data_IF_191314980523
#
_entry.id   IF_191314980523
#
_cell.length_a   1.000
_cell.length_b   1.000
_cell.length_c   1.000
_cell.angle_alpha   90.00
_cell.angle_beta   90.00
_cell.angle_gamma   90.00
#
_symmetry.space_group_name_H-M   'P 1'
#
loop_
_entity.id
_entity.type
_entity.pdbx_description
1 polymer ?
#
# COMPACT_ATOMS: atom_id res chain seq x y z
N UNK A 1 -27.02 -26.60 44.16
CA UNK A 1 -27.61 -26.28 42.87
C UNK A 1 -26.31 -25.61 42.40
N UNK A 2 -25.22 -26.19 41.32
CA UNK A 2 -24.61 -24.88 41.17
C UNK A 2 -24.87 -24.40 39.39
N UNK A 3 -25.07 -23.14 39.88
CA UNK A 3 -25.55 -22.41 38.53
C UNK A 3 -24.11 -22.25 37.83
N UNK A 4 -24.21 -23.19 36.48
CA UNK A 4 -23.06 -23.13 35.49
C UNK A 4 -23.15 -21.55 35.07
N UNK A 5 -22.61 -20.37 35.19
CA UNK A 5 -22.25 -19.40 34.96
C UNK A 5 -22.13 -20.22 33.03
N UNK A 6 -23.16 -19.87 32.09
CA UNK A 6 -22.83 -19.90 30.69
C UNK A 6 -22.29 -18.40 30.82
N UNK A 7 -20.71 -18.60 30.46
CA UNK A 7 -19.99 -17.93 29.18
C UNK A 7 -20.49 -17.24 28.14
N UNK A 8 -21.08 -16.58 27.92
CA UNK A 8 -21.11 -15.85 26.30
C UNK A 8 -20.10 -15.78 25.89
N UNK A 9 -19.52 -16.24 25.36
CA UNK A 9 -17.83 -16.31 24.58
C UNK A 9 -17.92 -15.98 23.70
N UNK A 10 -18.71 -15.03 23.16
CA UNK A 10 -18.78 -14.50 21.95
C UNK A 10 -19.92 -13.24 22.07
N UNK A 11 -19.64 -11.68 22.10
CA UNK A 11 -19.86 -10.60 22.06
C UNK A 11 -20.12 -10.33 20.39
N UNK A 12 -20.57 -10.44 19.55
CA UNK A 12 -20.20 -9.68 17.86
C UNK A 12 -19.74 -8.92 17.58
N UNK A 13 -20.43 -8.33 18.74
CA UNK A 13 -19.83 -6.15 18.34
C UNK A 13 -18.10 -6.33 18.96
N UNK A 14 -17.43 -7.77 19.89
CA UNK A 14 -16.20 -7.11 20.01
C UNK A 14 -15.67 -7.89 18.94
N UNK A 15 -15.90 -8.88 18.60
CA UNK A 15 -15.25 -9.77 17.17
C UNK A 15 -15.02 -8.73 16.37
N UNK A 16 -16.26 -8.02 15.90
CA UNK A 16 -15.77 -7.16 14.60
C UNK A 16 -15.07 -6.17 14.92
N UNK A 17 -14.97 -5.41 15.96
CA UNK A 17 -13.86 -4.42 16.44
C UNK A 17 -12.40 -4.95 16.62
N UNK A 18 -12.04 -6.31 16.91
CA UNK A 18 -11.11 -7.00 17.23
C UNK A 18 -10.18 -7.21 15.88
N UNK A 19 -11.34 -7.75 14.99
CA UNK A 19 -11.10 -8.14 13.58
C UNK A 19 -10.77 -6.65 12.83
N UNK A 20 -11.15 -5.76 12.46
CA UNK A 20 -10.84 -3.96 12.48
C UNK A 20 -9.55 -3.64 13.24
N UNK A 21 -9.21 -3.88 14.31
CA UNK A 21 -8.18 -3.33 14.98
C UNK A 21 -7.56 -3.91 14.18
N UNK A 22 -7.33 -5.59 13.83
CA UNK A 22 -6.12 -6.14 13.34
C UNK A 22 -5.69 -5.58 11.81
N UNK A 23 -6.98 -5.67 11.28
CA UNK A 23 -7.22 -5.00 9.70
C UNK A 23 -5.81 -3.67 9.67
N UNK A 24 -6.43 -2.36 10.33
CA UNK A 24 -5.64 -1.38 10.67
C UNK A 24 -4.30 -1.19 11.24
N UNK A 25 -4.19 -2.75 12.08
CA UNK A 25 -2.69 -2.73 12.74
C UNK A 25 -1.91 -2.95 11.42
N UNK A 26 -2.19 -4.01 10.25
CA UNK A 26 -1.52 -4.53 9.54
C UNK A 26 -1.46 -3.57 8.57
N UNK A 27 -2.10 -2.52 8.15
CA UNK A 27 -2.27 -0.88 7.13
C UNK A 27 -1.25 -0.19 7.92
N UNK A 28 -1.20 -0.17 9.45
CA UNK A 28 0.11 0.53 9.88
C UNK A 28 1.53 -0.07 9.70
N UNK A 29 1.60 -1.04 10.27
CA UNK A 29 2.73 -1.79 10.46
C UNK A 29 3.47 -1.57 8.54
N UNK A 30 2.15 -1.87 7.30
CA UNK A 30 2.67 -2.06 5.96
C UNK A 30 3.63 -0.55 5.65
N UNK A 31 2.68 0.76 6.44
CA UNK A 31 3.04 1.84 6.16
C UNK A 31 4.32 2.50 6.67
N UNK A 32 4.33 2.03 7.55
CA UNK A 32 5.53 2.27 8.44
C UNK A 32 6.72 1.60 7.74
N UNK A 33 6.76 0.38 7.17
CA UNK A 33 7.89 -0.32 6.39
C UNK A 33 7.96 0.63 5.00
N UNK A 34 6.86 1.10 4.06
CA UNK A 34 6.94 2.14 3.31
C UNK A 34 7.60 3.65 3.62
N UNK A 35 7.05 3.82 4.33
CA UNK A 35 7.68 5.16 5.42
C UNK A 35 9.23 5.04 5.26
N UNK A 36 9.87 4.04 5.90
CA UNK A 36 11.26 4.04 6.29
C UNK A 36 12.05 3.65 4.89
N UNK A 37 11.43 3.10 4.05
CA UNK A 37 12.11 2.42 2.43
C UNK A 37 13.16 3.58 2.12
N UNK A 38 14.32 3.33 2.05
CA UNK A 38 15.00 4.35 1.16
C UNK A 38 16.14 3.94 0.42
N UNK A 39 16.43 4.67 -0.53
CA UNK A 39 16.69 4.69 -1.95
C UNK A 39 17.97 3.16 -2.06
N UNK A 40 18.54 3.96 -1.23
CA UNK A 40 20.04 2.59 -1.16
C UNK A 40 19.94 1.53 -0.86
N UNK A 41 18.38 0.68 -0.24
CA UNK A 41 18.74 -0.06 0.32
C UNK A 41 17.26 -0.85 -0.76
N UNK A 42 16.67 -0.05 -1.83
CA UNK A 42 16.43 -0.29 -3.15
C UNK A 42 17.05 -1.28 -4.14
N UNK A 43 16.87 -2.12 -5.48
CA UNK A 43 17.73 -2.87 -5.72
C UNK A 43 17.75 -1.68 -7.48
N UNK A 44 19.11 -1.29 -7.77
CA UNK A 44 19.28 -0.70 -8.70
C UNK A 44 18.61 -1.74 -10.44
N UNK A 45 18.31 -0.78 -11.26
CA UNK A 45 18.30 -1.97 -12.48
C UNK A 45 18.04 -0.99 -13.26
N UNK A 46 19.22 -1.29 -14.40
CA UNK A 46 19.30 -0.17 -15.79
C UNK A 46 19.40 -0.64 -16.51
N UNK A 47 18.58 -0.40 -17.61
CA UNK A 47 18.41 -1.33 -18.96
C UNK A 47 17.27 -0.12 -20.16
N UNK A 48 17.08 -0.95 -21.08
CA UNK A 48 16.69 -0.29 -22.15
C UNK A 48 14.89 -0.87 -22.32
N UNK A 49 14.40 0.18 -22.15
CA UNK A 49 12.56 -0.60 -22.65
C UNK A 49 12.36 -1.10 -23.92
N UNK A 50 12.59 -2.33 -23.51
CA UNK A 50 11.88 -3.33 -24.57
C UNK A 50 10.62 -3.14 -25.20
N UNK A 51 9.61 -2.89 -23.81
CA UNK A 51 8.04 -2.73 -24.37
C UNK A 51 8.21 -2.10 -22.81
N UNK A 52 6.43 -0.88 -23.17
CA UNK A 52 5.70 -0.48 -22.40
C UNK A 52 4.29 -0.21 -22.79
N UNK A 53 3.39 -0.25 -21.91
CA UNK A 53 1.87 -0.17 -21.72
C UNK A 53 1.48 0.85 -20.83
N UNK A 54 0.75 1.60 -21.20
CA UNK A 54 0.24 2.72 -20.49
C UNK A 54 -1.15 2.51 -20.43
N UNK A 55 -1.85 2.05 -18.88
CA UNK A 55 -3.47 1.50 -19.05
C UNK A 55 -4.09 2.67 -17.65
N UNK A 56 -5.16 3.42 -18.14
CA UNK A 56 -5.86 4.31 -17.76
C UNK A 56 -7.12 4.03 -17.02
N UNK A 57 -7.21 4.04 -16.07
CA UNK A 57 -8.06 3.75 -14.83
C UNK A 57 -9.39 4.54 -14.90
N UNK A 58 -11.00 4.45 -14.88
CA UNK A 58 -11.79 5.68 -14.33
C UNK A 58 -12.37 4.50 -12.93
N UNK A 59 -12.15 5.50 -11.98
CA UNK A 59 -12.94 4.95 -10.73
C UNK A 59 -13.96 5.91 -10.29
N UNK A 60 -15.52 5.29 -10.40
CA UNK A 60 -16.33 6.60 -10.25
C UNK A 60 -16.78 5.97 -8.59
N UNK A 61 -16.61 6.44 -8.07
CA UNK A 61 -17.62 6.33 -6.60
C UNK A 61 -18.63 6.86 -6.55
N UNK A 62 -19.46 5.73 -5.99
CA UNK A 62 -21.56 6.40 -5.57
C UNK A 62 -21.53 7.52 -5.40
N UNK A 63 -20.73 8.53 -4.63
CA UNK A 63 -21.09 9.58 -4.63
C UNK A 63 -18.92 10.29 -4.49
N UNK A 64 -19.15 11.58 -4.92
CA UNK A 64 -18.08 11.92 -5.50
C UNK A 64 -17.61 12.35 -6.79
N UNK A 65 -16.24 12.53 -7.07
CA UNK A 65 -15.63 12.68 -8.29
C UNK A 65 -15.10 11.63 -9.07
N UNK A 66 -14.99 11.77 -10.07
CA UNK A 66 -14.85 10.68 -10.82
C UNK A 66 -13.08 10.42 -10.81
N UNK A 67 -11.98 9.89 -10.41
CA UNK A 67 -10.78 9.71 -10.29
C UNK A 67 -10.16 8.96 -11.35
N UNK A 68 -9.38 9.56 -11.63
CA UNK A 68 -8.60 8.86 -13.52
C UNK A 68 -7.19 8.40 -12.54
N UNK A 69 -6.65 7.50 -12.43
CA UNK A 69 -5.75 6.48 -11.76
C UNK A 69 -5.29 5.94 -13.49
N UNK A 70 -3.32 6.48 -13.46
CA UNK A 70 -2.87 5.69 -14.70
C UNK A 70 -1.73 4.72 -13.98
N UNK A 71 -1.79 3.81 -14.86
CA UNK A 71 -0.44 2.87 -14.36
C UNK A 71 0.37 2.46 -15.89
N UNK A 72 1.41 1.95 -15.58
CA UNK A 72 2.36 2.08 -16.12
C UNK A 72 2.77 0.03 -16.10
N UNK A 73 3.06 -0.58 -16.90
CA UNK A 73 3.78 -1.74 -17.21
C UNK A 73 4.76 -1.73 -18.07
N UNK A 74 5.92 -1.78 -17.90
CA UNK A 74 7.28 -2.06 -18.88
C UNK A 74 8.28 -3.20 -18.98
N UNK A 75 8.94 -3.70 -19.57
CA UNK A 75 10.27 -4.82 -19.46
C UNK A 75 11.05 -3.95 -19.87
N UNK A 76 12.11 -4.30 -19.95
CA UNK A 76 13.65 -4.56 -20.22
C UNK A 76 14.15 -5.07 -21.45
N UNK A 77 14.74 -4.97 -21.93
CA UNK A 77 15.65 -5.83 -23.08
C UNK A 77 16.64 -6.39 -22.35
N UNK A 78 16.17 -7.83 -22.39
CA UNK A 78 17.02 -9.02 -21.67
C UNK A 78 16.86 -9.31 -20.40
N UNK A 79 15.36 -8.96 -19.99
CA UNK A 79 14.83 -9.34 -18.81
C UNK A 79 13.48 -9.93 -18.85
N UNK A 80 13.33 -10.88 -18.13
CA UNK A 80 12.05 -11.72 -18.16
C UNK A 80 10.91 -10.92 -17.46
N UNK A 81 11.37 -9.99 -16.31
CA UNK A 81 10.21 -9.72 -15.30
C UNK A 81 10.04 -8.16 -15.94
N UNK A 82 8.14 -8.56 -15.74
CA UNK A 82 8.00 -7.05 -15.84
C UNK A 82 7.61 -5.97 -14.59
N UNK A 83 7.89 -4.75 -15.22
CA UNK A 83 8.06 -3.77 -13.73
C UNK A 83 6.84 -3.07 -14.12
N UNK A 84 6.13 -2.75 -12.73
CA UNK A 84 4.95 -1.96 -13.14
C UNK A 84 4.82 -0.29 -11.99
N UNK A 85 4.45 0.65 -12.53
CA UNK A 85 4.51 1.56 -11.71
C UNK A 85 2.45 1.54 -11.23
N UNK A 86 1.98 1.43 -9.86
CA UNK A 86 0.79 1.56 -9.74
C UNK A 86 0.21 3.01 -9.23
N UNK A 87 -1.03 3.22 -10.01
CA UNK A 87 -1.94 4.43 -10.34
C UNK A 87 -1.55 5.47 -8.92
N UNK A 88 -0.60 6.17 -9.54
CA UNK A 88 -0.53 7.67 -8.53
C UNK A 88 -1.17 8.58 -9.13
N UNK A 89 -2.06 9.13 -8.40
CA UNK A 89 -2.64 10.44 -8.91
C UNK A 89 -2.22 11.54 -9.52
N UNK A 90 -0.39 11.48 -8.99
CA UNK A 90 0.53 12.65 -9.25
C UNK A 90 1.21 13.42 -10.57
N UNK A 91 1.47 12.05 -11.19
CA UNK A 91 2.64 12.46 -12.16
C UNK A 91 2.76 11.63 -13.39
N UNK A 92 0.97 11.97 -13.82
CA UNK A 92 0.44 10.99 -15.02
C UNK A 92 1.37 11.93 -16.34
N UNK A 93 1.62 12.76 -16.29
CA UNK A 93 2.20 12.84 -17.65
C UNK A 93 4.00 12.87 -17.91
N UNK A 94 4.65 12.50 -16.44
CA UNK A 94 6.14 12.20 -16.23
C UNK A 94 6.10 10.98 -16.89
N UNK A 95 5.49 9.95 -16.83
CA UNK A 95 5.20 8.71 -16.61
C UNK A 95 4.90 8.27 -17.96
N UNK A 96 4.33 9.35 -18.58
CA UNK A 96 3.75 9.21 -20.22
C UNK A 96 5.26 9.28 -21.33
N UNK A 97 6.33 9.92 -20.57
CA UNK A 97 7.52 10.17 -21.15
C UNK A 97 8.29 9.28 -21.88
N UNK A 98 8.12 7.78 -21.16
CA UNK A 98 8.44 6.91 -21.60
C UNK A 98 7.81 6.14 -22.54
N UNK A 99 9.18 5.95 -23.83
CA UNK A 99 9.03 4.85 -24.81
C UNK A 99 9.81 3.39 -24.77
N UNK A 100 9.60 3.30 -25.67
CA UNK A 100 10.17 2.05 -26.30
C UNK A 100 11.87 2.36 -27.34
N UNK A 101 12.49 1.90 -26.34
CA UNK A 101 13.85 1.91 -26.71
C UNK A 101 14.66 3.16 -25.78
N UNK A 102 14.19 3.76 -24.91
CA UNK A 102 14.26 4.81 -24.10
C UNK A 102 15.15 3.76 -22.76
N UNK A 103 16.45 4.48 -22.50
CA UNK A 103 17.39 3.92 -21.38
C UNK A 103 17.19 4.74 -20.33
N UNK A 104 16.34 3.83 -19.53
CA UNK A 104 16.05 4.23 -17.68
C UNK A 104 16.85 3.14 -16.44
N UNK A 105 16.82 4.20 -15.55
CA UNK A 105 17.04 3.38 -14.37
C UNK A 105 15.93 3.23 -13.44
N UNK A 106 15.68 2.18 -13.12
CA UNK A 106 14.28 2.04 -11.44
C UNK A 106 14.74 1.11 -10.99
N UNK A 107 14.23 1.57 -9.62
CA UNK A 107 14.85 1.12 -8.74
C UNK A 107 13.21 0.23 -7.66
N UNK A 108 13.58 -1.14 -7.32
CA UNK A 108 12.46 -1.86 -6.90
C UNK A 108 13.09 -2.54 -5.83
N UNK A 109 11.66 -3.22 -5.00
CA UNK A 109 12.75 -3.79 -3.62
C UNK A 109 13.04 -4.87 -3.93
N UNK A 110 13.86 -5.65 -3.34
CA UNK A 110 14.36 -6.80 -3.35
C UNK A 110 13.53 -7.91 -3.14
N UNK A 111 13.45 -9.23 -3.91
CA UNK A 111 12.89 -9.92 -3.88
C UNK A 111 12.26 -10.57 -2.06
N UNK A 112 13.13 -10.47 -1.02
CA UNK A 112 13.18 -10.69 0.11
C UNK A 112 12.27 -9.29 1.01
N UNK A 113 12.06 -8.35 0.31
CA UNK A 113 11.56 -7.13 0.67
C UNK A 113 10.07 -7.54 0.44
N UNK A 114 9.29 -8.14 -0.15
CA UNK A 114 8.46 -8.60 -0.67
C UNK A 114 7.80 -10.42 -0.92
N UNK A 115 7.70 -10.52 -0.16
CA UNK A 115 7.52 -12.12 -0.14
C UNK A 115 6.04 -12.40 -0.45
N UNK A 116 5.14 -11.82 -0.08
CA UNK A 116 4.03 -11.83 -1.07
C UNK A 116 3.56 -11.50 -2.53
N UNK A 117 4.99 -11.31 -3.13
CA UNK A 117 4.90 -10.90 -4.94
C UNK A 117 4.71 -12.51 -5.58
N UNK A 118 3.64 -12.70 -6.01
CA UNK A 118 3.45 -14.18 -6.42
C UNK A 118 3.43 -13.84 -7.65
N UNK A 119 3.28 -12.97 -8.36
CA UNK A 119 3.48 -12.50 -9.67
C UNK A 119 4.92 -12.16 -10.60
N UNK A 120 5.35 -12.01 -11.61
CA UNK A 120 6.44 -11.97 -12.23
C UNK A 120 6.78 -10.28 -12.07
N UNK A 121 6.07 -9.71 -11.88
CA UNK A 121 5.20 -8.38 -11.61
C UNK A 121 5.96 -7.34 -10.14
N UNK A 122 7.34 -6.44 -10.45
CA UNK A 122 7.79 -5.88 -9.95
C UNK A 122 7.18 -4.29 -10.12
N UNK A 123 7.15 -4.09 -8.35
CA UNK A 123 6.51 -2.33 -8.24
C UNK A 123 7.95 -1.55 -8.37
N UNK A 124 7.70 -0.55 -9.21
CA UNK A 124 8.91 0.75 -9.45
C UNK A 124 8.54 1.97 -8.42
N UNK A 125 9.61 2.27 -7.53
CA UNK A 125 9.64 2.52 -6.13
C UNK A 125 10.29 4.26 -6.57
N UNK A 126 11.50 4.01 -7.20
CA UNK A 126 11.93 5.62 -7.94
C UNK A 126 12.16 5.02 -9.52
N UNK A 127 12.31 6.05 -10.43
CA UNK A 127 12.54 6.13 -11.69
C UNK A 127 13.32 7.63 -12.57
N UNK A 128 14.31 6.65 -12.99
CA UNK A 128 15.25 8.06 -13.75
C UNK A 128 14.81 7.67 -15.53
N UNK A 129 15.24 9.08 -16.14
CA UNK A 129 15.66 8.95 -17.33
C UNK A 129 16.76 9.89 -17.48
N UNK A 130 17.82 9.25 -17.59
CA UNK A 130 19.10 10.04 -17.70
C UNK A 130 19.07 11.14 -16.47
N UNK A 131 19.12 12.19 -16.42
CA UNK A 131 19.39 13.36 -15.45
C UNK A 131 17.84 13.55 -14.59
N UNK A 132 16.92 13.28 -15.35
CA UNK A 132 15.21 13.61 -15.04
C UNK A 132 15.02 12.21 -14.12
N UNK A 133 14.24 12.57 -13.01
CA UNK A 133 13.63 11.63 -11.96
C UNK A 133 12.40 12.22 -12.60
N UNK A 134 11.61 10.61 -12.68
CA UNK A 134 10.41 10.80 -13.62
C UNK A 134 9.30 10.12 -12.39
N UNK A 135 9.80 9.65 -11.40
CA UNK A 135 8.92 8.74 -10.21
C UNK A 135 10.04 9.28 -9.16
N UNK A 136 9.33 9.73 -7.98
CA UNK A 136 10.41 10.33 -6.91
C UNK A 136 9.92 9.32 -5.64
N UNK A 137 10.67 8.30 -5.09
CA UNK A 137 10.03 7.54 -3.89
C UNK A 137 10.10 8.55 -2.54
N UNK A 138 10.14 9.86 -2.52
CA UNK A 138 9.59 10.83 -1.44
C UNK A 138 8.53 11.09 -2.00
N UNK A 139 7.88 11.14 -2.82
CA UNK A 139 6.47 11.52 -3.17
C UNK A 139 5.57 10.52 -2.57
N UNK A 140 6.15 8.91 -2.72
CA UNK A 140 5.25 7.64 -2.41
C UNK A 140 5.47 7.52 -0.60
N UNK A 141 6.58 8.36 -0.23
CA UNK A 141 6.43 8.21 1.23
C UNK A 141 5.54 9.43 1.59
N UNK A 142 5.19 10.55 1.19
CA UNK A 142 4.50 11.15 1.75
C UNK A 142 3.05 10.59 2.03
N UNK A 143 2.63 9.66 0.91
CA UNK A 143 1.24 9.18 1.05
C UNK A 143 1.67 7.76 2.11
N UNK A 144 2.29 7.25 2.45
CA UNK A 144 2.87 6.23 3.71
C UNK A 144 2.40 7.15 4.85
N UNK A 145 3.24 8.48 4.76
CA UNK A 145 3.16 8.67 5.93
C UNK A 145 1.25 8.88 6.53
N UNK A 146 0.41 9.86 5.17
CA UNK A 146 -0.70 10.07 5.50
C UNK A 146 -1.56 9.01 6.02
N UNK A 147 -1.26 7.62 5.50
CA UNK A 147 -1.65 6.48 5.57
C UNK A 147 -1.31 5.88 7.35
N UNK A 148 -0.15 6.50 7.28
CA UNK A 148 0.43 6.08 8.94
C UNK A 148 -0.59 6.56 10.01
N UNK A 149 -1.18 8.05 9.59
CA UNK A 149 -1.45 9.00 10.49
C UNK A 149 -2.55 8.74 10.45
N UNK A 150 -3.68 8.25 9.49
CA UNK A 150 -4.45 7.73 9.95
C UNK A 150 -5.04 6.16 10.18
N UNK A 151 -4.12 5.68 9.55
CA UNK A 151 -4.43 4.30 10.43
C UNK A 151 -4.10 4.13 11.58
N UNK A 152 -3.15 5.21 12.38
CA UNK A 152 -2.50 5.23 13.84
C UNK A 152 -3.76 5.72 14.78
N UNK A 153 -4.59 6.92 14.24
CA UNK A 153 -5.93 7.74 14.60
C UNK A 153 -6.48 6.91 14.58
N UNK A 154 -7.15 5.65 13.84
CA UNK A 154 -8.30 5.27 14.23
C UNK A 154 -7.55 3.67 15.02
N UNK A 155 -7.06 3.20 15.13
CA UNK A 155 -5.93 2.43 15.85
C UNK A 155 -6.64 2.87 17.08
N UNK A 156 -7.01 4.18 17.83
CA UNK A 156 -6.81 4.84 18.94
C UNK A 156 -7.96 4.95 19.52
N UNK A 157 -9.06 5.61 18.12
CA UNK A 157 -10.12 5.63 18.24
C UNK A 157 -11.04 4.33 18.90
N UNK A 158 -10.59 3.03 18.06
CA UNK A 158 -11.09 1.53 18.31
C UNK A 158 -10.62 0.96 19.69
N UNK A 159 -9.34 1.13 19.93
CA UNK A 159 -8.70 0.84 21.15
C UNK A 159 -9.73 1.48 22.64
N UNK A 160 -9.94 2.54 22.44
CA UNK A 160 -11.06 3.61 23.06
C UNK A 160 -12.34 2.93 23.42
N UNK A 161 -12.75 1.99 21.84
CA UNK A 161 -14.19 1.54 21.83
C UNK A 161 -14.49 0.54 22.42
N UNK A 162 -13.28 -0.44 22.31
CA UNK A 162 -12.99 -1.88 22.79
C UNK A 162 -12.72 -1.72 23.86
N UNK A 163 -12.37 -0.65 24.88
CA UNK A 163 -12.12 -0.40 26.33
C UNK A 163 -13.91 -0.53 26.42
N UNK A 164 -14.48 0.91 26.68
CA UNK A 164 -15.80 1.19 26.53
C UNK A 164 -16.96 -0.06 26.24
N UNK A 165 -16.79 -0.77 25.65
CA UNK A 165 -17.42 -2.22 25.41
C UNK A 165 -17.14 -2.97 26.45
N UNK A 166 -15.94 -3.23 26.73
CA UNK A 166 -15.42 -3.67 27.46
C UNK A 166 -15.89 -3.68 29.08
N UNK A 167 -15.84 -2.33 29.65
CA UNK A 167 -16.23 -2.07 30.97
C UNK A 167 -17.95 -2.09 31.07
N UNK A 168 -18.52 -1.84 29.59
CA UNK A 168 -20.15 -2.01 29.69
C UNK A 168 -20.48 -3.19 30.18
N UNK A 169 -19.79 -4.23 29.56
CA UNK A 169 -20.36 -5.77 30.35
C UNK A 169 -20.16 -5.97 31.10
N UNK A 170 -18.90 -5.49 32.20
CA UNK A 170 -18.30 -5.94 33.07
C UNK A 170 -19.25 -5.43 34.31
N UNK A 171 -20.19 -3.76 33.76
CA UNK A 171 -21.00 -3.58 35.05
C UNK A 171 -22.53 -4.02 35.16
N UNK A 172 -22.76 -4.62 33.34
CA UNK A 172 -23.86 -5.36 33.23
C UNK A 172 -23.97 -6.75 34.34
N UNK A 173 -23.08 -7.16 34.94
CA UNK A 173 -22.69 -8.51 35.73
C UNK A 173 -22.84 -9.78 34.74
N UNK A 174 -22.74 -9.77 33.09
CA UNK A 174 -22.66 -11.07 32.79
C UNK A 174 -21.59 -11.41 32.55
#
# INVERSE_FOLDING_TARGET
MIKIKRFKLFNPELIILCISFGFFLLLLLGSINEYLLQLDSLKKISGTVSYVEHKSFEHRPNMGPTSKYKSMIMRLKGNQSSYEVNGLPFETGTIERIKKGDTIDLYTRHWYQSPFSFNNTREIYHLKKGQSVLLDINSLRSWSLTALICSGLILIVLSWVILKVRSRDRDYGW
#
